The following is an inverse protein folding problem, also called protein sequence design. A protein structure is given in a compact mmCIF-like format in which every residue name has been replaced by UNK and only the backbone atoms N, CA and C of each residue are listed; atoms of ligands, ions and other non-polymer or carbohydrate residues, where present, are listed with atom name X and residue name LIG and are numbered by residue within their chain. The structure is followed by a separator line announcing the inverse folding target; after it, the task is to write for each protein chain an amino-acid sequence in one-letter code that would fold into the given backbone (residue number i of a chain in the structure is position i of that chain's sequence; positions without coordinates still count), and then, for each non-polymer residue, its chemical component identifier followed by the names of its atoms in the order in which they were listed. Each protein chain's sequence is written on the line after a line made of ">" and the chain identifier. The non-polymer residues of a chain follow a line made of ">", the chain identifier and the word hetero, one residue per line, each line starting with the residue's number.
data_IF_471369253832
#
_entry.id   IF_471369253832
#
_cell.length_a   1.000
_cell.length_b   1.000
_cell.length_c   1.000
_cell.angle_alpha   90.00
_cell.angle_beta   90.00
_cell.angle_gamma   90.00
#
_symmetry.space_group_name_H-M   'P 1'
#
loop_
_entity.id
_entity.type
_entity.pdbx_description
1 polymer ?
#
# COMPACT_ATOMS: atom_id res chain seq x y z
N UNK A 1 -18.29 -5.66 -21.48
CA UNK A 1 -18.18 -4.40 -20.43
C UNK A 1 -16.98 -3.33 -20.37
N UNK A 2 -17.06 -2.20 -20.44
CA UNK A 2 -16.64 -0.91 -20.70
C UNK A 2 -16.38 -0.43 -19.23
N UNK A 3 -15.13 -0.13 -18.90
CA UNK A 3 -15.03 0.47 -17.16
C UNK A 3 -14.08 2.08 -17.54
N UNK A 4 -14.64 2.89 -16.99
CA UNK A 4 -13.75 4.07 -16.79
C UNK A 4 -13.15 4.26 -15.31
N UNK A 5 -11.68 4.38 -15.25
CA UNK A 5 -11.02 4.33 -14.25
C UNK A 5 -10.77 5.84 -13.61
N UNK A 6 -10.09 6.34 -12.69
CA UNK A 6 -10.03 7.61 -12.48
C UNK A 6 -9.01 7.45 -11.23
N UNK A 7 -7.60 7.58 -11.56
CA UNK A 7 -6.93 8.05 -10.35
C UNK A 7 -6.09 9.56 -10.65
N UNK A 8 -6.34 10.65 -10.14
CA UNK A 8 -5.87 11.55 -9.84
C UNK A 8 -4.71 12.15 -9.08
N UNK A 9 -3.83 10.89 -8.74
CA UNK A 9 -2.91 10.51 -7.45
C UNK A 9 -1.56 11.70 -8.66
N UNK A 10 -0.48 12.20 -8.06
CA UNK A 10 0.61 12.46 -8.84
C UNK A 10 1.80 12.04 -8.85
N UNK A 11 1.87 10.52 -7.84
CA UNK A 11 2.80 10.14 -7.56
C UNK A 11 2.06 8.56 -7.98
N UNK A 12 3.76 8.00 -8.19
CA UNK A 12 3.40 6.53 -7.86
C UNK A 12 3.50 5.75 -6.91
N UNK A 13 2.76 5.74 -5.90
CA UNK A 13 2.75 5.00 -4.54
C UNK A 13 1.76 3.39 -5.05
N UNK A 14 1.43 2.63 -3.93
CA UNK A 14 1.01 1.57 -3.81
C UNK A 14 -0.30 1.75 -4.21
N UNK A 15 -1.27 2.87 -4.19
CA UNK A 15 -2.52 2.91 -4.43
C UNK A 15 -2.58 3.16 -5.93
N UNK A 16 -1.51 3.39 -6.86
CA UNK A 16 -1.48 3.77 -7.99
C UNK A 16 -1.06 2.24 -8.54
N UNK A 17 0.02 1.53 -8.03
CA UNK A 17 0.10 0.21 -8.19
C UNK A 17 -1.01 -0.76 -8.52
N UNK A 18 -1.81 -0.51 -7.66
CA UNK A 18 -2.95 -1.23 -7.28
C UNK A 18 -4.05 -1.27 -8.69
N UNK A 19 -3.93 0.19 -9.20
CA UNK A 19 -5.12 0.34 -10.09
C UNK A 19 -4.70 -0.19 -11.36
N UNK A 20 -2.97 -0.05 -11.66
CA UNK A 20 -2.50 -0.64 -12.79
C UNK A 20 -2.71 -2.11 -13.28
N UNK A 21 -2.18 -2.77 -12.03
CA UNK A 21 -2.39 -4.33 -11.97
C UNK A 21 -3.71 -4.76 -12.12
N UNK A 22 -5.01 -4.04 -11.51
CA UNK A 22 -6.43 -4.04 -11.45
C UNK A 22 -6.64 -3.93 -13.51
N UNK A 23 -6.16 -3.07 -13.91
CA UNK A 23 -6.44 -2.68 -15.35
C UNK A 23 -5.91 -3.83 -16.38
N UNK A 24 -4.48 -4.28 -15.85
CA UNK A 24 -3.74 -5.36 -16.48
C UNK A 24 -4.81 -6.83 -16.44
N UNK A 25 -5.02 -6.86 -15.75
CA UNK A 25 -6.05 -8.17 -15.42
C UNK A 25 -7.30 -8.39 -15.43
N UNK A 26 -8.00 -7.23 -15.81
CA UNK A 26 -9.16 -6.96 -16.32
C UNK A 26 -9.39 -7.03 -17.76
N UNK A 27 -8.13 -6.46 -17.92
CA UNK A 27 -7.59 -6.64 -20.02
C UNK A 27 -7.85 -8.31 -20.32
N UNK A 28 -7.36 -9.05 -19.11
CA UNK A 28 -7.30 -10.51 -19.30
C UNK A 28 -8.52 -11.54 -19.30
N UNK A 29 -9.57 -10.28 -18.40
CA UNK A 29 -10.62 -11.05 -18.63
C UNK A 29 -11.89 -10.06 -19.58
N UNK A 30 -11.06 -9.48 -20.60
CA UNK A 30 -11.79 -8.93 -21.69
C UNK A 30 -12.81 -7.96 -21.63
N UNK A 31 -12.42 -7.13 -20.00
CA UNK A 31 -13.16 -5.94 -20.23
C UNK A 31 -12.47 -4.79 -20.42
N UNK A 32 -13.05 -3.83 -21.01
CA UNK A 32 -12.46 -2.31 -21.82
C UNK A 32 -12.44 -1.57 -20.57
N UNK A 33 -10.96 -1.39 -20.39
CA UNK A 33 -10.73 -0.20 -19.23
C UNK A 33 -10.06 0.87 -20.07
N UNK A 34 -10.49 2.04 -19.37
CA UNK A 34 -9.77 3.51 -19.62
C UNK A 34 -9.48 4.25 -18.95
N UNK A 35 -8.16 4.70 -18.34
CA UNK A 35 -7.58 5.41 -17.19
C UNK A 35 -7.96 6.84 -17.65
N UNK A 36 -8.20 7.51 -16.55
CA UNK A 36 -8.64 8.96 -16.34
C UNK A 36 -7.62 9.60 -15.61
N UNK A 37 -6.60 9.98 -15.69
CA UNK A 37 -5.46 10.53 -14.89
C UNK A 37 -5.10 11.93 -15.07
N UNK A 38 -4.37 12.30 -13.87
CA UNK A 38 -3.63 13.90 -14.09
C UNK A 38 -2.75 13.63 -15.28
N UNK A 39 -2.22 14.81 -16.46
CA UNK A 39 -1.17 14.62 -17.31
C UNK A 39 0.06 14.55 -16.89
N UNK A 40 1.10 13.87 -17.12
CA UNK A 40 2.61 13.64 -17.03
C UNK A 40 2.69 13.40 -15.26
N UNK A 41 1.77 12.91 -14.86
CA UNK A 41 1.66 11.86 -13.39
C UNK A 41 2.27 10.73 -13.63
N UNK A 42 3.18 10.00 -12.54
CA UNK A 42 3.42 8.53 -13.15
C UNK A 42 2.80 7.63 -13.26
N UNK A 43 1.69 7.79 -12.83
CA UNK A 43 0.92 6.53 -13.17
C UNK A 43 0.36 6.79 -15.01
N UNK A 44 0.34 8.06 -15.40
CA UNK A 44 0.67 8.25 -16.82
C UNK A 44 1.08 7.72 -17.83
N UNK A 45 2.17 7.71 -17.21
CA UNK A 45 3.32 7.13 -17.93
C UNK A 45 3.65 5.16 -17.66
N UNK A 46 3.60 5.19 -16.76
CA UNK A 46 3.31 3.44 -16.15
C UNK A 46 2.50 2.65 -16.70
N UNK A 47 1.25 3.36 -16.90
CA UNK A 47 -0.29 2.76 -17.55
C UNK A 47 0.24 2.86 -18.89
N UNK A 48 0.55 3.63 -19.89
CA UNK A 48 0.67 3.90 -20.99
C UNK A 48 1.86 2.91 -21.32
N UNK A 49 2.93 2.86 -20.65
CA UNK A 49 4.07 1.63 -20.97
C UNK A 49 3.46 0.23 -20.86
N UNK A 50 2.31 -0.11 -19.87
CA UNK A 50 1.69 -1.12 -20.07
C UNK A 50 0.84 -1.71 -21.43
N UNK A 51 0.16 -0.66 -22.20
CA UNK A 51 -0.36 -0.64 -23.20
C UNK A 51 -2.21 -0.43 -22.73
N UNK A 52 -1.81 0.28 -21.50
CA UNK A 52 -3.49 1.00 -20.65
C UNK A 52 -3.72 2.17 -21.63
N UNK A 53 -5.01 2.21 -22.15
CA UNK A 53 -5.66 3.53 -23.09
C UNK A 53 -5.77 4.36 -21.57
N UNK A 54 -5.09 5.65 -21.55
CA UNK A 54 -5.02 6.67 -20.90
C UNK A 54 -5.71 7.99 -21.67
N UNK A 55 -6.62 8.31 -21.05
CA UNK A 55 -7.38 9.94 -21.16
C UNK A 55 -6.63 10.58 -19.98
N UNK A 56 -6.44 11.75 -20.60
CA UNK A 56 -5.37 12.74 -19.72
C UNK A 56 -6.36 14.11 -19.29
N UNK A 57 -6.57 14.22 -17.70
CA UNK A 57 -8.08 15.50 -17.46
C UNK A 57 -7.17 15.55 -16.41
N UNK A 58 -6.97 17.08 -16.52
CA UNK A 58 -6.05 17.87 -15.57
C UNK A 58 -7.08 18.06 -14.36
N UNK A 59 -6.54 17.83 -12.83
CA UNK A 59 -7.46 17.83 -11.69
C UNK A 59 -6.72 18.52 -10.83
N UNK A 60 -7.22 19.55 -10.26
CA UNK A 60 -7.08 20.50 -9.21
C UNK A 60 -7.47 20.47 -7.24
N UNK A 61 -8.32 19.18 -7.01
CA UNK A 61 -8.26 18.67 -6.25
C UNK A 61 -10.09 18.40 -6.24
N UNK A 62 -10.31 18.39 -4.90
CA UNK A 62 -11.85 17.50 -4.39
C UNK A 62 -12.87 18.38 -4.91
N UNK A 63 -13.15 19.50 -5.35
CA UNK A 63 -13.54 20.80 -5.23
C UNK A 63 -13.52 21.23 -7.14
N UNK A 64 -12.77 20.43 -7.82
CA UNK A 64 -12.44 21.08 -8.86
C UNK A 64 -13.83 20.79 -10.03
N UNK A 65 -15.31 21.79 -10.27
CA UNK A 65 -15.80 21.09 -11.06
C UNK A 65 -15.59 21.40 -12.43
N UNK A 66 -14.67 22.24 -12.77
CA UNK A 66 -14.23 21.85 -14.18
C UNK A 66 -13.51 20.44 -14.33
N UNK A 67 -12.82 19.67 -13.52
CA UNK A 67 -12.68 18.54 -13.44
C UNK A 67 -14.08 17.64 -13.79
N UNK A 68 -15.15 17.93 -13.01
CA UNK A 68 -15.98 16.86 -13.02
C UNK A 68 -16.66 17.36 -14.05
N UNK A 69 -16.93 18.78 -14.88
CA UNK A 69 -17.48 18.92 -16.46
C UNK A 69 -16.83 17.99 -17.20
N UNK A 70 -15.64 18.27 -17.11
CA UNK A 70 -14.80 17.33 -18.44
C UNK A 70 -14.53 16.04 -18.50
N UNK A 71 -14.92 15.35 -16.92
CA UNK A 71 -14.85 14.26 -17.25
C UNK A 71 -16.61 13.45 -17.51
N UNK A 72 -17.90 14.45 -17.33
CA UNK A 72 -18.82 14.48 -17.73
C UNK A 72 -18.89 14.36 -19.42
N UNK A 73 -18.19 15.13 -19.70
CA UNK A 73 -17.83 15.03 -21.42
C UNK A 73 -17.17 13.98 -21.77
N UNK A 74 -16.51 13.19 -20.81
CA UNK A 74 -15.88 12.02 -21.57
C UNK A 74 -16.55 11.11 -21.14
N UNK A 75 -17.27 10.72 -20.27
CA UNK A 75 -17.79 10.01 -19.94
C UNK A 75 -19.50 9.96 -21.69
N UNK A 76 -19.97 10.97 -21.83
CA UNK A 76 -20.44 10.71 -22.57
C UNK A 76 -19.81 10.53 -23.74
N UNK A 77 -18.28 10.50 -24.19
CA UNK A 77 -17.76 10.46 -25.45
C UNK A 77 -17.77 8.94 -25.47
N UNK A 78 -17.00 8.23 -24.59
CA UNK A 78 -17.05 6.99 -24.00
C UNK A 78 -18.05 5.73 -24.12
N UNK A 79 -18.89 6.14 -23.37
CA UNK A 79 -20.49 5.39 -23.14
C UNK A 79 -19.91 3.99 -22.59
N UNK A 80 -19.42 4.23 -21.56
CA UNK A 80 -18.83 3.35 -20.32
C UNK A 80 -19.95 2.68 -19.82
N UNK A 81 -19.86 1.27 -19.22
CA UNK A 81 -21.04 0.62 -18.32
C UNK A 81 -21.21 0.99 -16.92
N UNK A 82 -19.79 1.63 -16.59
CA UNK A 82 -19.54 1.71 -15.10
C UNK A 82 -18.34 3.05 -15.19
N UNK A 83 -18.11 3.52 -14.02
CA UNK A 83 -17.21 4.64 -13.15
C UNK A 83 -16.83 3.86 -11.78
N UNK A 84 -15.18 3.52 -12.64
CA UNK A 84 -14.59 3.05 -10.83
C UNK A 84 -13.53 4.61 -10.27
N UNK A 85 -13.86 5.13 -9.44
CA UNK A 85 -12.83 6.00 -8.93
C UNK A 85 -11.70 5.26 -7.42
N UNK A 86 -10.54 5.70 -7.53
CA UNK A 86 -9.63 4.92 -7.13
C UNK A 86 -8.93 6.13 -5.94
N UNK A 87 -8.66 7.42 -6.22
CA UNK A 87 -8.03 7.98 -5.35
C UNK A 87 -9.09 9.15 -4.78
N UNK A 88 -9.07 9.55 -3.43
CA UNK A 88 -9.57 10.78 -2.79
C UNK A 88 -9.74 12.22 -2.89
N UNK A 89 -8.18 12.78 -3.69
CA UNK A 89 -7.83 13.64 -3.79
C UNK A 89 -7.87 14.00 -5.54
N UNK A 90 -9.91 14.54 -5.28
CA UNK A 90 -10.34 15.25 -6.60
C UNK A 90 -11.13 14.16 -7.70
N UNK A 91 -10.80 12.71 -7.24
CA UNK A 91 -11.57 11.63 -7.81
C UNK A 91 -12.87 11.18 -7.62
N UNK A 92 -12.84 10.91 -6.55
CA UNK A 92 -14.37 10.52 -5.16
C UNK A 92 -14.74 11.45 -5.93
N UNK A 93 -15.22 12.33 -5.08
CA UNK A 93 -16.40 13.06 -5.28
C UNK A 93 -16.46 14.26 -6.55
N UNK A 94 -15.90 14.55 -6.96
CA UNK A 94 -16.32 14.88 -8.75
C UNK A 94 -17.39 14.20 -9.31
N UNK A 95 -15.96 12.74 -9.19
CA UNK A 95 -15.73 11.58 -9.92
C UNK A 95 -17.87 10.73 -9.97
N UNK A 96 -18.20 10.53 -8.64
CA UNK A 96 -18.81 9.94 -8.59
C UNK A 96 -20.31 10.82 -8.89
N UNK A 97 -20.16 12.44 -8.63
CA UNK A 97 -21.24 13.19 -9.02
C UNK A 97 -21.61 13.10 -10.54
N UNK A 98 -20.03 13.54 -11.20
CA UNK A 98 -20.11 13.36 -12.91
C UNK A 98 -21.24 12.22 -13.37
N UNK A 99 -20.41 10.80 -12.67
CA UNK A 99 -21.39 9.03 -12.81
C UNK A 99 -23.23 9.82 -13.15
N UNK A 100 -23.05 10.01 -11.36
CA UNK A 100 -24.79 10.61 -10.89
C UNK A 100 -25.71 11.24 -12.41
N UNK A 101 -24.53 12.15 -12.80
CA UNK A 101 -25.33 13.25 -13.71
C UNK A 101 -25.36 12.24 -15.20
N UNK A 102 -24.44 11.68 -15.52
CA UNK A 102 -24.86 10.81 -16.64
C UNK A 102 -25.44 9.36 -16.59
N UNK A 103 -26.28 9.66 -15.43
CA UNK A 103 -26.89 8.23 -15.27
C UNK A 103 -26.04 6.99 -15.50
N UNK A 104 -24.77 6.80 -15.20
CA UNK A 104 -23.78 5.71 -14.83
C UNK A 104 -23.87 5.21 -13.48
N UNK A 105 -23.73 3.99 -13.43
CA UNK A 105 -23.80 3.53 -11.84
C UNK A 105 -21.97 3.52 -11.61
N UNK A 106 -21.70 3.66 -10.15
CA UNK A 106 -20.25 4.01 -9.91
C UNK A 106 -19.74 3.12 -8.66
N UNK A 107 -18.34 3.12 -8.54
CA UNK A 107 -17.68 2.43 -7.61
C UNK A 107 -16.59 3.29 -7.10
N UNK A 108 -16.71 2.91 -5.61
CA UNK A 108 -15.27 4.13 -5.35
C UNK A 108 -14.39 3.02 -4.53
N UNK A 109 -12.90 2.98 -4.55
CA UNK A 109 -12.28 2.33 -3.67
C UNK A 109 -11.03 3.21 -2.65
N UNK A 110 -11.70 2.71 -1.44
CA UNK A 110 -11.64 3.77 -0.32
C UNK A 110 -10.42 2.85 0.71
N UNK A 111 -8.71 3.87 0.54
CA UNK A 111 -7.58 3.21 0.48
C UNK A 111 -6.84 4.29 1.73
N UNK A 112 -7.92 4.72 2.55
CA UNK A 112 -7.25 5.78 3.59
C UNK A 112 -7.75 5.73 4.87
N UNK A 113 -7.56 5.28 5.83
CA UNK A 113 -7.78 5.21 7.59
C UNK A 113 -8.26 6.23 8.05
N UNK A 114 -8.10 7.32 7.55
CA UNK A 114 -9.03 8.55 8.24
C UNK A 114 -10.34 8.63 8.19
N UNK A 115 -11.32 8.50 9.15
CA UNK A 115 -12.31 8.63 9.52
C UNK A 115 -13.40 10.19 9.41
N UNK A 116 -14.63 10.31 9.14
CA UNK A 116 -15.01 11.33 7.61
C UNK A 116 -16.52 11.19 8.87
N UNK A 117 -16.78 12.56 9.10
CA UNK A 117 -18.18 12.72 9.69
C UNK A 117 -18.80 12.07 9.40
N UNK A 118 -20.25 11.75 9.72
CA UNK A 118 -21.55 10.71 8.89
C UNK A 118 -22.24 11.95 7.87
N UNK A 119 -21.97 12.91 8.19
CA UNK A 119 -22.90 13.84 6.94
C UNK A 119 -21.67 14.06 5.71
N UNK A 120 -20.47 13.92 5.94
CA UNK A 120 -19.15 14.45 4.73
C UNK A 120 -19.33 12.54 4.47
N UNK A 121 -19.49 11.66 5.17
CA UNK A 121 -19.56 10.35 4.81
C UNK A 121 -21.01 10.11 3.67
N UNK A 122 -21.94 10.58 4.23
CA UNK A 122 -23.19 10.35 3.62
C UNK A 122 -23.65 11.41 1.92
N UNK A 123 -22.47 12.34 1.78
CA UNK A 123 -22.65 13.25 0.81
C UNK A 123 -21.90 12.36 0.19
N UNK A 124 -20.55 12.54 -0.05
CA UNK A 124 -19.29 12.08 -0.62
C UNK A 124 -19.75 10.66 -1.09
N UNK A 125 -20.50 9.41 -0.41
CA UNK A 125 -21.08 8.02 -0.89
C UNK A 125 -22.09 8.22 -1.53
N UNK A 126 -23.23 9.29 -1.14
CA UNK A 126 -24.34 9.54 -2.07
C UNK A 126 -24.42 8.81 -4.14
N UNK A 127 -23.52 9.34 -4.47
CA UNK A 127 -23.53 9.25 -6.00
C UNK A 127 -22.77 7.48 -6.36
N UNK A 128 -22.45 6.94 -5.07
CA UNK A 128 -21.74 5.35 -5.22
C UNK A 128 -22.70 3.98 -4.97
N UNK A 129 -22.83 3.29 -6.12
CA UNK A 129 -23.15 1.99 -6.21
C UNK A 129 -22.74 1.12 -5.00
N UNK A 130 -21.64 0.81 -4.90
CA UNK A 130 -20.66 0.11 -3.84
C UNK A 130 -19.11 0.98 -3.40
N UNK A 131 -19.03 1.20 -2.32
CA UNK A 131 -17.61 1.51 -1.82
C UNK A 131 -17.01 0.42 -1.62
N UNK A 132 -15.72 0.48 -2.45
CA UNK A 132 -14.91 -1.21 -2.13
C UNK A 132 -13.88 -0.09 -0.44
N UNK A 133 -13.55 -1.28 0.30
CA UNK A 133 -12.28 -0.76 1.55
C UNK A 133 -11.44 -1.76 0.81
N UNK A 134 -10.15 -1.21 0.81
CA UNK A 134 -9.05 -2.31 1.09
C UNK A 134 -8.74 -2.99 1.97
N UNK A 135 -9.26 -3.21 3.01
CA UNK A 135 -9.17 -3.94 4.34
C UNK A 135 -10.55 -3.96 4.66
N UNK A 136 -10.48 -4.83 5.94
CA UNK A 136 -11.44 -4.72 6.96
C UNK A 136 -11.15 -3.84 7.91
N UNK A 137 -10.36 -3.32 8.09
CA UNK A 137 -9.82 -2.20 8.95
C UNK A 137 -10.58 -1.09 8.25
N UNK A 138 -10.27 -0.45 7.19
CA UNK A 138 -10.96 0.16 6.14
C UNK A 138 -12.64 0.66 6.12
N UNK A 139 -13.04 -1.29 6.11
CA UNK A 139 -14.21 -1.32 6.51
C UNK A 139 -14.93 -0.36 7.57
N UNK A 140 -14.59 -1.30 8.90
CA UNK A 140 -14.82 -0.85 9.95
C UNK A 140 -14.67 0.81 9.92
N UNK A 141 -13.43 1.95 9.44
CA UNK A 141 -13.71 3.01 9.32
C UNK A 141 -14.72 3.63 8.77
N UNK A 142 -15.20 2.72 7.59
CA UNK A 142 -16.26 3.12 7.03
C UNK A 142 -17.84 3.35 7.27
N UNK A 143 -18.02 2.21 8.33
CA UNK A 143 -19.15 1.69 9.40
C UNK A 143 -19.10 2.88 10.14
N UNK A 144 -17.83 3.03 10.93
CA UNK A 144 -17.87 4.34 12.12
C UNK A 144 -18.44 5.39 11.24
N UNK A 145 -17.98 5.84 10.07
CA UNK A 145 -18.63 6.86 9.16
C UNK A 145 -20.03 6.65 8.86
N UNK A 146 -20.67 5.84 9.39
CA UNK A 146 -21.84 5.22 8.77
C UNK A 146 -22.61 5.23 7.60
N UNK A 147 -21.43 4.62 6.46
CA UNK A 147 -21.33 4.23 5.18
C UNK A 147 -22.59 3.44 5.60
N UNK A 148 -23.58 3.16 4.02
CA UNK A 148 -24.63 1.92 4.33
C UNK A 148 -23.48 0.43 3.98
N UNK A 149 -23.91 -0.30 4.81
CA UNK A 149 -23.79 -1.92 4.94
C UNK A 149 -23.94 -2.40 3.70
N UNK A 150 -25.04 -2.00 2.50
CA UNK A 150 -25.04 -2.78 1.42
C UNK A 150 -24.49 -2.19 0.44
N UNK A 151 -24.15 -1.05 0.41
CA UNK A 151 -23.14 -0.40 -0.52
C UNK A 151 -21.84 -0.68 0.11
N UNK A 152 -21.22 -1.57 1.21
CA UNK A 152 -19.52 -1.49 1.11
C UNK A 152 -19.37 -2.96 0.53
N UNK A 153 -18.29 -2.88 -0.04
CA UNK A 153 -17.35 -4.39 -0.23
C UNK A 153 -15.94 -3.79 0.53
N UNK A 154 -15.64 -5.34 0.84
CA UNK A 154 -14.12 -5.54 1.35
C UNK A 154 -13.40 -6.39 -0.42
N UNK A 155 -12.31 -5.49 -0.93
CA UNK A 155 -11.83 -6.43 -1.60
C UNK A 155 -10.25 -5.69 -1.29
N UNK A 156 -9.71 -6.55 -0.49
CA UNK A 156 -8.01 -6.66 -0.26
C UNK A 156 -7.04 -5.72 -0.99
N UNK A 157 -5.80 -5.00 -0.71
CA UNK A 157 -5.10 -4.60 -2.04
C UNK A 157 -4.09 -6.05 -2.08
N UNK A 158 -3.83 -5.92 -3.69
CA UNK A 158 -2.86 -7.35 -3.97
C UNK A 158 -1.24 -6.92 -3.79
N UNK A 159 -1.01 -7.91 -3.76
CA UNK A 159 1.55 -7.98 -4.29
C UNK A 159 0.90 -8.86 -5.32
N UNK A 160 2.12 -8.28 -5.87
CA UNK A 160 2.84 -9.35 -6.93
C UNK A 160 3.63 -10.81 -6.77
N UNK A 161 2.71 -11.51 -6.62
CA UNK A 161 3.86 -12.63 -5.73
C UNK A 161 4.79 -13.09 -6.46
N UNK A 162 4.62 -13.24 -7.63
CA UNK A 162 5.16 -14.25 -9.09
C UNK A 162 6.78 -12.97 -9.45
N UNK A 163 6.19 -11.90 -9.23
CA UNK A 163 7.60 -10.92 -9.76
C UNK A 163 8.45 -10.00 -8.38
N UNK A 164 7.79 -10.92 -7.49
CA UNK A 164 8.77 -10.18 -6.10
C UNK A 164 10.18 -11.44 -5.95
N UNK A 165 11.15 -11.12 -6.37
CA UNK A 165 12.20 -12.23 -6.05
C UNK A 165 12.39 -13.09 -4.63
N UNK A 166 12.53 -14.16 -4.41
CA UNK A 166 13.32 -14.74 -3.15
C UNK A 166 14.89 -15.27 -3.21
N UNK A 167 15.38 -15.21 -4.27
CA UNK A 167 17.06 -15.27 -3.93
C UNK A 167 17.84 -14.28 -5.22
N UNK A 168 17.68 -13.05 -3.66
CA UNK A 168 18.41 -12.21 -4.13
C UNK A 168 20.05 -12.04 -3.33
N UNK A 169 21.36 -12.19 -4.72
CA UNK A 169 22.61 -12.25 -3.75
C UNK A 169 22.67 -10.84 -2.81
N UNK A 170 23.05 -11.35 -1.95
CA UNK A 170 23.36 -10.66 -0.19
C UNK A 170 24.34 -9.59 -0.89
N UNK A 171 25.37 -9.90 -1.71
CA UNK A 171 26.55 -9.20 -1.64
C UNK A 171 25.72 -8.00 -2.37
N UNK A 172 24.64 -7.80 -3.11
CA UNK A 172 23.94 -6.52 -3.46
C UNK A 172 23.70 -5.22 -2.08
N UNK A 173 23.22 -5.86 -0.81
CA UNK A 173 23.39 -5.46 0.39
C UNK A 173 24.72 -4.66 1.22
N UNK A 174 25.85 -5.33 0.61
CA UNK A 174 26.78 -4.43 0.58
C UNK A 174 27.48 -3.42 -0.10
N UNK A 175 27.17 -3.86 -1.24
CA UNK A 175 27.58 -2.40 -2.49
C UNK A 175 26.50 -1.23 -2.32
N UNK A 176 25.46 -1.32 -1.99
CA UNK A 176 24.22 -0.16 -1.85
C UNK A 176 24.48 0.30 -0.31
N UNK A 177 24.37 -0.07 0.45
CA UNK A 177 23.96 -0.19 1.87
C UNK A 177 25.19 -0.35 2.84
N UNK A 178 26.28 -0.70 2.18
CA UNK A 178 27.64 -1.35 3.21
C UNK A 178 26.91 -1.99 4.12
N UNK A 179 26.12 -2.87 3.85
CA UNK A 179 25.83 -4.18 4.98
C UNK A 179 27.34 -4.96 4.93
N UNK A 180 27.28 -5.19 6.25
CA UNK A 180 28.71 -6.42 6.57
C UNK A 180 28.08 -7.74 5.89
N UNK A 181 28.66 -8.51 5.28
CA UNK A 181 28.78 -10.28 4.56
C UNK A 181 27.78 -10.75 5.55
N UNK A 182 28.27 -11.02 6.96
CA UNK A 182 27.85 -11.30 8.21
C UNK A 182 27.17 -10.79 8.75
N UNK A 183 26.51 -9.45 8.99
CA UNK A 183 25.71 -8.38 9.25
C UNK A 183 24.40 -9.32 9.34
N UNK A 184 23.22 -8.17 10.47
CA UNK A 184 21.83 -8.53 9.86
C UNK A 184 21.03 -7.21 9.29
N UNK A 185 20.55 -7.68 8.37
CA UNK A 185 20.23 -6.37 7.95
C UNK A 185 18.28 -6.05 8.04
N UNK A 186 18.42 -5.08 7.82
CA UNK A 186 16.71 -4.78 9.04
C UNK A 186 16.40 -3.77 7.33
N UNK A 187 15.30 -4.06 7.04
CA UNK A 187 14.39 -2.92 6.24
C UNK A 187 13.24 -2.56 6.71
N UNK A 188 13.05 -1.00 6.28
CA UNK A 188 11.83 -0.34 6.50
C UNK A 188 11.54 0.58 5.68
N UNK A 189 10.43 0.15 5.07
CA UNK A 189 10.06 0.82 3.66
C UNK A 189 8.87 1.39 4.31
N UNK A 190 8.68 2.85 4.10
CA UNK A 190 7.96 3.76 4.56
C UNK A 190 8.07 5.19 4.41
N UNK A 191 7.12 6.47 4.01
CA UNK A 191 7.45 7.32 4.34
C UNK A 191 7.66 7.91 5.26
N UNK A 192 8.89 8.76 5.28
CA UNK A 192 9.44 9.35 6.77
C UNK A 192 8.17 10.27 6.93
N UNK A 193 7.26 9.89 7.66
CA UNK A 193 6.59 10.64 8.79
C UNK A 193 6.04 10.32 9.88
N UNK A 194 5.94 11.07 10.66
CA UNK A 194 5.96 10.82 12.33
C UNK A 194 4.80 9.45 12.37
N UNK A 195 3.92 9.32 12.12
CA UNK A 195 3.16 8.18 12.28
C UNK A 195 3.28 6.45 11.98
N UNK A 196 4.62 6.57 10.59
CA UNK A 196 5.59 5.45 10.47
C UNK A 196 6.08 5.26 11.66
N UNK A 197 6.53 5.47 12.59
CA UNK A 197 6.98 5.45 13.87
C UNK A 197 8.82 4.75 13.46
N UNK A 198 9.37 5.67 12.97
CA UNK A 198 10.47 5.07 12.50
C UNK A 198 11.74 5.29 13.82
N UNK A 199 11.17 6.12 14.64
CA UNK A 199 11.71 6.34 15.95
C UNK A 199 11.69 5.52 16.91
N UNK A 200 10.75 4.64 16.84
CA UNK A 200 10.66 3.72 17.55
C UNK A 200 11.97 2.34 17.63
N UNK A 201 12.01 1.98 16.08
CA UNK A 201 13.32 1.34 15.91
C UNK A 201 14.61 2.04 16.42
N UNK A 202 15.16 2.91 15.92
CA UNK A 202 15.43 4.12 16.23
C UNK A 202 16.44 4.14 18.01
N UNK A 203 15.12 4.34 18.39
CA UNK A 203 15.44 4.20 20.10
C UNK A 203 15.68 2.70 20.90
N UNK A 204 15.46 1.54 20.15
CA UNK A 204 15.95 0.17 20.22
C UNK A 204 17.44 -0.30 19.87
N UNK A 205 17.62 0.39 18.84
CA UNK A 205 18.75 0.05 17.94
C UNK A 205 20.34 0.12 18.88
N UNK A 206 20.64 1.37 19.94
CA UNK A 206 21.78 1.01 21.05
C UNK A 206 22.06 -0.43 21.68
N UNK A 207 20.67 0.08 22.52
CA UNK A 207 20.67 -1.56 22.86
C UNK A 207 21.19 -3.17 21.92
N UNK A 208 20.35 -3.03 21.26
CA UNK A 208 20.60 -4.29 19.87
C UNK A 208 21.94 -4.31 19.13
N UNK A 209 22.85 -3.95 19.05
CA UNK A 209 24.49 -3.16 18.53
C UNK A 209 24.61 -4.13 19.69
N UNK A 210 24.46 -3.26 20.79
CA UNK A 210 25.50 -3.92 21.98
C UNK A 210 25.21 -5.20 22.08
N UNK A 211 24.32 -6.05 21.78
CA UNK A 211 24.20 -7.31 21.91
C UNK A 211 24.79 -7.85 20.55
N UNK A 212 24.30 -7.61 19.80
CA UNK A 212 24.46 -7.84 18.41
C UNK A 212 25.09 -7.03 17.34
N UNK A 213 26.81 -6.78 17.21
CA UNK A 213 27.60 -5.94 16.67
C UNK A 213 27.21 -6.57 14.92
N UNK A 214 26.98 -5.20 14.28
CA UNK A 214 27.16 -5.69 12.94
C UNK A 214 25.40 -5.37 12.26
N UNK A 215 24.18 -5.07 13.31
CA UNK A 215 23.28 -4.70 12.94
C UNK A 215 23.55 -3.75 12.00
N UNK A 216 22.71 -3.59 10.57
CA UNK A 216 22.88 -2.70 9.61
C UNK A 216 21.20 -1.69 9.41
N UNK A 217 20.40 -0.80 9.51
CA UNK A 217 19.02 -0.96 8.83
C UNK A 217 19.02 0.28 8.17
N UNK A 218 18.11 -0.25 6.95
CA UNK A 218 18.12 0.84 5.44
C UNK A 218 16.83 1.14 5.39
N UNK A 219 16.80 2.69 5.45
CA UNK A 219 15.39 3.24 5.55
C UNK A 219 15.39 3.64 4.25
N UNK A 220 13.89 2.94 3.54
CA UNK A 220 13.41 3.25 1.88
C UNK A 220 12.45 4.49 2.38
N UNK A 221 12.30 5.35 1.67
CA UNK A 221 11.34 6.62 1.74
C UNK A 221 11.76 8.33 1.62
N UNK A 222 10.79 9.15 1.53
CA UNK A 222 11.21 10.51 1.71
C UNK A 222 9.89 10.86 2.90
N UNK A 223 10.08 11.78 3.07
CA UNK A 223 9.03 12.59 4.07
C UNK A 223 9.29 14.03 4.79
N UNK A 224 8.48 14.59 5.45
CA UNK A 224 9.23 15.77 6.34
C UNK A 224 9.80 15.30 7.79
N UNK A 225 10.15 14.17 8.05
CA UNK A 225 10.79 13.68 9.26
C UNK A 225 12.08 13.37 8.55
N UNK A 226 12.82 13.59 7.79
CA UNK A 226 14.23 12.89 7.26
C UNK A 226 14.89 13.42 8.08
N UNK A 227 15.01 14.42 8.30
CA UNK A 227 15.85 15.64 8.67
C UNK A 227 16.29 15.36 10.89
N UNK A 228 14.70 15.13 11.16
CA UNK A 228 14.83 14.89 12.71
C UNK A 228 15.30 13.67 12.85
N UNK A 229 14.62 11.98 11.72
CA UNK A 229 15.02 11.11 12.10
C UNK A 229 16.65 10.71 12.03
N UNK A 230 17.62 11.47 10.80
CA UNK A 230 18.85 11.31 10.64
C UNK A 230 19.49 12.32 12.39
N UNK A 231 18.93 13.10 12.57
CA UNK A 231 19.53 13.69 14.08
C UNK A 231 19.35 13.37 14.89
N UNK A 232 18.23 12.49 15.12
CA UNK A 232 18.02 11.49 16.22
C UNK A 232 18.97 10.46 16.17
N UNK A 233 19.12 9.56 14.77
CA UNK A 233 20.30 8.88 15.01
C UNK A 233 21.91 9.10 14.88
N UNK A 234 21.89 10.41 14.54
CA UNK A 234 23.40 10.57 15.08
C UNK A 234 23.53 11.27 16.47
N UNK A 235 22.68 11.87 17.15
CA UNK A 235 22.40 11.94 18.79
C UNK A 235 22.84 10.25 19.57
N UNK A 236 22.54 8.94 18.72
CA UNK A 236 21.64 7.74 19.52
C UNK A 236 23.45 7.23 19.11
N UNK A 237 24.19 7.71 18.16
CA UNK A 237 25.29 7.12 18.03
C UNK A 237 25.25 6.52 17.07
N UNK A 238 24.13 6.11 15.93
CA UNK A 238 23.67 5.17 14.68
C UNK A 238 24.35 5.63 13.64
N UNK A 239 25.26 6.48 13.52
CA UNK A 239 24.84 6.70 12.00
C UNK A 239 26.07 6.09 11.19
N UNK A 240 26.55 4.91 11.72
CA UNK A 240 27.57 3.58 11.38
C UNK A 240 26.25 2.28 10.46
N UNK A 241 25.08 2.63 11.80
CA UNK A 241 24.62 1.19 11.57
C UNK A 241 22.74 1.83 10.76
N UNK A 242 22.50 3.21 10.37
CA UNK A 242 21.54 3.41 9.52
C UNK A 242 21.80 4.28 8.48
N UNK A 243 21.45 3.60 7.51
CA UNK A 243 21.35 4.12 6.53
C UNK A 243 20.26 4.68 5.81
N UNK A 244 20.22 6.02 4.81
CA UNK A 244 18.70 6.83 4.42
C UNK A 244 18.71 6.35 3.15
N UNK A 245 18.38 5.31 2.54
CA UNK A 245 18.43 5.15 0.73
C UNK A 245 17.30 6.31 -0.14
N UNK A 246 16.63 7.06 0.85
CA UNK A 246 16.05 7.67 0.06
C UNK A 246 14.35 6.98 -0.41
N UNK A 247 14.00 7.74 -1.45
CA UNK A 247 12.87 6.89 -2.38
C UNK A 247 13.48 5.89 -3.40
N UNK A 248 12.83 4.97 -3.44
CA UNK A 248 14.01 3.94 -4.45
C UNK A 248 12.16 3.14 -5.26
N UNK A 249 12.35 3.28 -6.65
CA UNK A 249 11.48 2.01 -7.23
C UNK A 249 12.11 1.20 -7.27
N UNK A 250 13.30 0.62 -7.37
CA UNK A 250 13.68 -0.69 -7.27
C UNK A 250 13.81 -1.49 -5.33
N UNK A 251 13.18 -0.16 -4.52
CA UNK A 251 12.90 -1.31 -3.18
C UNK A 251 12.70 -2.77 -3.17
N UNK A 252 11.89 -2.93 -3.58
CA UNK A 252 11.29 -4.49 -4.25
C UNK A 252 12.39 -5.53 -4.67
N UNK A 253 13.05 -4.96 -4.90
CA UNK A 253 13.98 -5.78 -5.99
C UNK A 253 15.37 -6.52 -4.67
N UNK A 254 15.50 -5.61 -3.70
CA UNK A 254 16.07 -5.44 -2.36
C UNK A 254 15.63 -6.63 -1.26
N UNK A 255 14.26 -6.60 -0.92
CA UNK A 255 13.86 -7.24 -0.05
C UNK A 255 14.27 -8.56 0.27
N UNK A 256 14.30 -9.48 -0.18
CA UNK A 256 14.62 -11.18 0.20
C UNK A 256 16.04 -11.08 0.92
N UNK A 257 17.19 -10.30 0.37
CA UNK A 257 18.02 -9.92 0.41
C UNK A 257 18.84 -9.94 2.26
N UNK A 258 17.76 -9.27 2.77
CA UNK A 258 17.50 -8.41 3.79
C UNK A 258 17.12 -9.58 4.60
N UNK A 259 17.53 -9.63 6.13
CA UNK A 259 16.95 -10.59 7.02
C UNK A 259 15.91 -10.18 8.18
N UNK A 260 15.27 -9.03 7.95
CA UNK A 260 13.89 -8.45 8.52
C UNK A 260 13.24 -7.50 8.02
N UNK A 261 11.92 -7.36 7.95
CA UNK A 261 11.36 -6.30 7.89
C UNK A 261 10.97 -5.37 8.99
N UNK A 262 11.13 -4.41 9.26
CA UNK A 262 10.34 -4.29 10.53
C UNK A 262 9.25 -2.73 10.22
N UNK A 263 8.12 -2.74 10.42
CA UNK A 263 7.14 -1.71 10.25
C UNK A 263 6.52 -1.08 11.54
N UNK A 264 6.75 -0.54 12.04
CA UNK A 264 6.63 0.27 13.47
C UNK A 264 5.32 1.14 13.60
N UNK A 265 4.90 1.28 12.59
CA UNK A 265 3.59 2.26 12.32
C UNK A 265 2.72 2.40 13.55
N UNK A 266 2.20 3.64 13.75
CA UNK A 266 1.25 4.04 14.79
C UNK A 266 -0.35 3.72 14.07
N UNK A 267 -0.14 3.95 12.29
CA UNK A 267 -1.58 3.37 11.87
C UNK A 267 -1.15 3.21 10.64
N UNK A 268 -2.08 2.02 10.84
CA UNK A 268 -1.98 1.43 8.76
C UNK A 268 -3.35 1.06 8.16
N UNK A 269 -3.29 1.45 7.05
CA UNK A 269 -4.93 0.69 6.54
C UNK A 269 -4.72 -0.76 5.93
N UNK A 270 -3.58 -1.14 5.98
CA UNK A 270 -3.21 -2.19 5.56
C UNK A 270 -1.67 -3.30 5.16
N UNK A 271 -0.72 -1.65 4.76
CA UNK A 271 0.34 -2.05 4.83
C UNK A 271 1.20 -2.70 3.61
N UNK A 272 0.95 -2.05 2.77
CA UNK A 272 1.61 -3.07 1.31
C UNK A 272 2.89 -2.89 1.25
N UNK A 273 3.85 -2.78 2.00
CA UNK A 273 4.94 -2.90 2.39
C UNK A 273 5.40 -4.10 3.31
N UNK A 274 4.28 -4.89 4.10
CA UNK A 274 4.23 -5.50 4.62
C UNK A 274 3.85 -6.83 3.70
N UNK A 275 2.70 -6.34 2.48
CA UNK A 275 2.65 -7.88 1.92
C UNK A 275 3.61 -7.85 1.34
N UNK A 276 4.42 -7.22 0.38
CA UNK A 276 5.64 -7.40 -0.43
C UNK A 276 6.81 -8.00 0.24
N UNK A 277 6.76 -7.58 1.13
CA UNK A 277 8.14 -8.43 1.99
C UNK A 277 7.38 -9.67 2.75
N UNK A 278 6.28 -10.00 2.85
CA UNK A 278 6.16 -11.43 2.96
C UNK A 278 5.95 -12.00 1.56
N UNK A 279 6.05 -11.55 0.39
CA UNK A 279 6.19 -12.12 -0.95
C UNK A 279 7.57 -12.05 -1.60
N UNK A 280 8.35 -11.76 -0.41
CA UNK A 280 9.80 -11.73 -1.10
C UNK A 280 10.00 -12.26 0.42
N UNK A 281 9.63 -13.32 1.01
CA UNK A 281 9.65 -14.43 1.80
C UNK A 281 10.50 -14.24 3.01
N UNK A 282 10.51 -12.59 3.33
CA UNK A 282 11.14 -11.70 4.65
C UNK A 282 10.31 -11.66 5.31
N UNK A 283 10.80 -12.27 6.76
CA UNK A 283 9.77 -12.31 7.85
C UNK A 283 9.60 -10.50 8.48
N UNK A 284 8.57 -10.70 8.92
CA UNK A 284 7.80 -9.29 9.26
C UNK A 284 7.33 -8.71 11.09
N UNK A 285 8.26 -8.08 11.27
CA UNK A 285 8.05 -7.53 12.41
C UNK A 285 6.56 -6.20 12.26
N UNK A 286 5.90 -6.01 13.18
CA UNK A 286 4.88 -4.89 13.44
C UNK A 286 4.66 -4.53 14.47
N UNK A 287 3.87 -2.68 15.10
CA UNK A 287 3.11 -2.83 15.91
C UNK A 287 1.37 -3.43 15.55
N UNK A 288 1.39 -3.66 16.37
CA UNK A 288 -0.07 -4.63 16.67
C UNK A 288 -0.90 -3.45 16.39
N UNK A 289 -1.76 -2.96 15.44
CA UNK A 289 -2.27 -1.63 14.56
C UNK A 289 -2.98 -2.66 13.55
N UNK A 290 -4.45 -2.13 13.68
CA UNK A 290 -5.30 -2.98 12.93
C UNK A 290 -5.34 -3.37 11.42
N UNK A 291 -4.69 -2.23 10.54
CA UNK A 291 -3.96 -2.91 9.37
C UNK A 291 -2.57 -3.41 9.01
N UNK A 292 -1.69 -4.00 10.12
CA UNK A 292 -1.01 -4.77 10.10
C UNK A 292 -1.36 -5.91 10.98
N UNK A 293 -2.43 -5.86 11.92
CA UNK A 293 -2.83 -7.25 12.05
C UNK A 293 -3.69 -7.56 10.82
N UNK A 294 -4.32 -7.12 9.90
CA UNK A 294 -4.77 -7.64 8.65
C UNK A 294 -3.45 -8.03 7.88
N UNK A 295 -2.72 -8.28 7.38
CA UNK A 295 -1.07 -8.08 6.88
C UNK A 295 -0.02 -9.35 7.66
N UNK A 296 -0.37 -9.16 8.68
CA UNK A 296 0.51 -10.74 9.63
C UNK A 296 0.04 -11.25 10.17
N UNK A 297 -0.12 -12.55 10.25
CA UNK A 297 -0.45 -13.37 11.57
C UNK A 297 0.34 -13.34 12.47
N UNK A 298 0.15 -12.91 14.04
CA UNK A 298 1.08 -13.36 14.83
C UNK A 298 1.39 -14.90 15.13
N UNK A 299 2.79 -14.93 15.24
CA UNK A 299 3.84 -16.41 15.09
C UNK A 299 3.18 -17.25 13.90
N UNK A 300 2.64 -16.75 12.69
CA UNK A 300 2.45 -17.41 11.91
C UNK A 300 3.38 -16.96 10.54
N UNK A 301 3.07 -15.80 10.18
CA UNK A 301 3.75 -15.09 8.87
C UNK A 301 4.90 -13.64 9.33
N UNK A 302 4.73 -13.36 10.61
CA UNK A 302 5.63 -12.47 11.29
C UNK A 302 5.36 -12.52 12.87
N UNK A 303 5.74 -11.45 13.09
CA UNK A 303 5.66 -11.16 14.66
C UNK A 303 5.06 -9.72 15.12
N UNK A 304 3.86 -9.82 15.83
CA UNK A 304 2.89 -8.60 16.15
C UNK A 304 3.32 -8.06 17.98
N UNK A 305 4.11 -7.27 17.68
CA UNK A 305 4.25 -6.59 19.25
C UNK A 305 3.03 -5.11 19.43
N UNK A 306 3.17 -5.36 20.89
CA UNK A 306 1.85 -4.65 21.02
C UNK A 306 2.37 -2.65 20.79
N UNK A 307 1.47 -1.97 20.31
CA UNK A 307 1.80 -0.67 20.08
C UNK A 307 2.37 0.11 21.21
N UNK A 308 3.97 0.52 20.70
CA UNK A 308 4.62 1.98 21.30
C UNK A 308 5.41 1.06 22.51
N UNK A 309 5.23 -0.91 22.75
CA UNK A 309 5.87 -1.25 23.45
C UNK A 309 7.50 -1.59 23.02
N UNK A 310 8.44 -0.48 23.26
CA UNK A 310 9.74 -0.84 22.51
C UNK A 310 10.56 -2.02 23.41
N UNK A 311 10.46 -2.26 24.10
CA UNK A 311 10.74 -3.31 24.89
C UNK A 311 10.48 -4.67 24.34
N UNK A 312 9.02 -5.01 23.90
CA UNK A 312 8.86 -6.02 23.13
C UNK A 312 9.16 -6.22 21.57
N UNK A 313 9.17 -4.83 20.88
CA UNK A 313 10.18 -4.76 19.80
C UNK A 313 11.78 -5.32 20.22
N UNK A 314 12.32 -4.69 21.11
CA UNK A 314 13.53 -5.45 21.42
C UNK A 314 13.88 -6.69 21.27
N UNK A 315 13.37 -7.13 22.05
CA UNK A 315 13.39 -8.66 22.35
C UNK A 315 12.69 -9.44 21.14
N UNK A 316 11.60 -9.02 20.35
CA UNK A 316 11.44 -9.58 19.42
C UNK A 316 12.36 -9.71 17.96
N UNK A 317 13.05 -8.50 17.68
CA UNK A 317 13.84 -8.43 16.47
C UNK A 317 15.07 -9.44 17.25
N UNK A 318 15.74 -9.31 18.30
CA UNK A 318 16.62 -9.73 19.05
C UNK A 318 16.84 -11.78 18.93
N UNK A 319 15.31 -11.97 18.91
CA UNK A 319 15.16 -13.42 18.88
C UNK A 319 14.91 -13.89 17.42
N UNK A 320 14.63 -12.75 16.49
CA UNK A 320 15.34 -13.22 15.23
C UNK A 320 16.58 -13.13 14.82
N UNK A 321 17.75 -12.12 15.35
CA UNK A 321 19.14 -12.50 15.15
C UNK A 321 19.31 -13.88 15.80
N UNK A 322 19.06 -14.06 16.90
CA UNK A 322 19.63 -15.46 17.82
C UNK A 322 18.92 -16.71 17.21
N UNK A 323 18.03 -16.95 16.12
CA UNK A 323 17.02 -18.02 15.91
C UNK A 323 16.82 -17.57 14.49
N UNK A 324 17.48 -17.52 13.45
CA UNK A 324 17.19 -17.01 11.91
C UNK A 324 16.24 -18.13 11.16
N UNK A 325 16.38 -19.60 11.58
CA UNK A 325 15.28 -20.29 11.43
C UNK A 325 13.91 -20.76 11.20
N UNK A 326 13.60 -19.69 12.94
CA UNK A 326 12.56 -19.15 12.91
C UNK A 326 12.04 -17.64 11.57
N UNK A 327 13.01 -16.97 11.69
CA UNK A 327 12.32 -15.71 10.99
C UNK A 327 12.46 -16.48 9.26
N UNK A 328 12.81 -17.58 8.97
CA UNK A 328 13.08 -18.28 7.34
C UNK A 328 11.51 -18.62 7.42
N UNK A 329 10.95 -19.66 8.43
CA UNK A 329 9.71 -20.26 8.65
C UNK A 329 8.48 -19.49 8.67
N UNK A 330 8.70 -18.17 9.14
CA UNK A 330 7.87 -17.23 8.91
C UNK A 330 7.45 -16.37 7.87
N UNK A 331 8.78 -16.47 7.11
CA UNK A 331 8.89 -15.63 5.69
C UNK A 331 8.64 -16.53 4.48
N UNK A 332 8.87 -17.72 4.78
CA UNK A 332 8.12 -18.89 3.57
C UNK A 332 6.45 -19.14 4.02
N UNK A 333 6.22 -18.99 5.14
CA UNK A 333 4.49 -18.97 5.50
C UNK A 333 3.68 -17.66 5.20
N UNK A 334 4.75 -16.92 5.35
CA UNK A 334 4.22 -15.07 4.53
C UNK A 334 3.99 -15.26 3.37
N UNK A 335 4.97 -15.73 2.34
CA UNK A 335 4.49 -15.79 1.37
C UNK A 335 3.10 -17.05 0.16
N UNK A 336 3.58 -18.07 1.53
CA UNK A 336 2.18 -18.65 1.45
C UNK A 336 0.86 -18.45 1.23
N UNK A 337 0.79 -17.20 2.25
CA UNK A 337 -0.38 -16.37 2.78
C UNK A 337 -0.29 -15.23 1.16
N UNK A 338 0.37 -14.49 1.01
CA UNK A 338 0.19 -13.76 -0.13
C UNK A 338 -0.52 -14.17 -1.15
N UNK A 339 0.17 -15.37 -1.61
CA UNK A 339 0.21 -16.42 -3.29
C UNK A 339 -1.82 -16.53 -2.98
N UNK A 340 -2.24 -17.12 -1.37
CA UNK A 340 -4.00 -17.48 -1.64
C UNK A 340 -4.36 -16.45 -0.38
N UNK A 341 -4.52 -14.98 -0.38
CA UNK A 341 -5.12 -14.18 0.34
C UNK A 341 -4.85 -12.97 -0.58
N UNK A 342 -3.49 -12.97 -1.05
CA UNK A 342 -3.22 -11.31 -1.36
C UNK A 342 -3.19 -11.77 -2.93
N UNK A 343 -3.45 -12.24 -3.82
CA UNK A 343 -2.68 -12.31 -5.06
C UNK A 343 -3.41 -11.26 -5.62
N UNK A 344 -2.90 -11.10 -6.91
CA UNK A 344 -3.38 -10.31 -8.01
C UNK A 344 -4.69 -10.80 -8.68
N UNK A 345 -4.78 -11.90 -8.95
CA UNK A 345 -5.75 -12.55 -9.77
C UNK A 345 -7.22 -12.38 -8.93
N UNK A 346 -6.91 -12.88 -7.26
CA UNK A 346 -7.52 -12.97 -6.45
C UNK A 346 -8.70 -11.31 -6.49
N UNK A 347 -8.01 -10.05 -6.32
CA UNK A 347 -8.21 -9.30 -6.61
C UNK A 347 -8.96 -8.90 -7.64
N UNK A 348 -8.56 -8.86 -8.98
CA UNK A 348 -8.75 -9.22 -10.59
C UNK A 348 -10.62 -9.40 -9.97
N UNK A 349 -10.61 -10.61 -9.73
CA UNK A 349 -12.01 -11.70 -9.71
C UNK A 349 -13.03 -11.05 -8.34
N UNK A 350 -12.51 -10.23 -7.87
CA UNK A 350 -13.26 -10.01 -6.81
C UNK A 350 -13.84 -8.45 -7.22
N UNK A 351 -13.02 -7.71 -8.07
CA UNK A 351 -13.73 -6.82 -8.90
C UNK A 351 -14.28 -6.34 -9.97
N UNK A 352 -13.99 -7.75 -10.60
CA UNK A 352 -14.92 -8.47 -12.08
C UNK A 352 -16.40 -8.80 -11.11
N UNK A 353 -16.19 -9.17 -10.14
CA UNK A 353 -17.81 -9.87 -9.47
C UNK A 353 -18.42 -8.31 -9.12
N UNK A 354 -17.72 -7.93 -8.27
CA UNK A 354 -18.24 -6.19 -7.81
C UNK A 354 -19.45 -5.58 -9.41
N UNK A 355 -18.37 -5.82 -10.40
CA UNK A 355 -18.93 -4.41 -11.33
C UNK A 355 -20.12 -5.17 -11.98
N UNK A 356 -20.15 -6.78 -12.16
CA UNK A 356 -21.26 -7.91 -12.78
C UNK A 356 -22.75 -7.45 -12.01
N UNK A 357 -22.35 -7.71 -10.51
CA UNK A 357 -23.13 -7.58 -9.53
C UNK A 357 -24.05 -6.35 -10.06
N UNK A 358 -23.31 -4.90 -9.75
CA UNK A 358 -24.34 -3.74 -10.27
C UNK A 358 -24.75 -3.34 -11.49
N UNK A 359 -24.16 -4.18 -12.58
CA UNK A 359 -24.75 -4.04 -13.96
C UNK A 359 -25.57 -5.08 -14.07
N UNK A 360 -26.09 -5.78 -13.47
CA UNK A 360 -27.01 -7.28 -13.24
C UNK A 360 -28.19 -6.93 -12.43
N UNK A 361 -27.81 -6.28 -11.51
CA UNK A 361 -29.21 -5.61 -10.15
C UNK A 361 -29.88 -4.63 -10.77
#
# INVERSE_FOLDING_TARGET
>A
MKVVHVETGRHFYGGAQQVVWLLCGLADKGVDSVLVCTPGSAIDRIAQEAGIHVENLPCKGELDFAFAWRLLRLLRREKPDLLHCHSRRGADFPGGYAARIAGLPAVVSRRVDSAESPTAAAIRYAPFDKVVAISDNIAAVLRRSRVNEDKLAVIRSAVDVDAMPTDVDRSILHREFGVHKDGFAIAVVAQLIKRKGHRFLLDVLPGLIAQHPGIKVVFFGIGPADEQLRSLAARLGLSAAVHFAGFRYDADEYLSAFDLLVHPAEKEGLGVAMLKASAAELPVIAFNVAGSAEAVEHMKTGILVPFGDVSALQIAIGALIDEPDIGKELGEAGRRRMQEEFSIASMVDSYADVYEEILNG
#
